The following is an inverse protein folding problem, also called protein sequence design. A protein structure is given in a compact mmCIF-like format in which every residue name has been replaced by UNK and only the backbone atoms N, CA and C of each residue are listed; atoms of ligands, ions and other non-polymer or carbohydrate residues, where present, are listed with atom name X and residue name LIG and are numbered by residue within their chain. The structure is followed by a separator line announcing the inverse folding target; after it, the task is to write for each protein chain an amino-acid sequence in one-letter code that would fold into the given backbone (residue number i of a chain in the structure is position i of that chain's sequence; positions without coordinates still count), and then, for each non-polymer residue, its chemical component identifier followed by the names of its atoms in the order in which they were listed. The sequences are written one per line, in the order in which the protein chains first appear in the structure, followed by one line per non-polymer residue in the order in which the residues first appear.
data_IF_599664374703
#
_entry.id   IF_599664374703
#
_cell.length_a   1.000
_cell.length_b   1.000
_cell.length_c   1.000
_cell.angle_alpha   90.00
_cell.angle_beta   90.00
_cell.angle_gamma   90.00
#
_symmetry.space_group_name_H-M   'P 1'
#
loop_
_entity.id
_entity.type
_entity.pdbx_description
1 polymer ?
#
# COMPACT_ATOMS: atom_id res chain seq x y z
N UNK A 1 -18.75 -33.28 16.83
CA UNK A 1 -19.19 -32.86 15.01
C UNK A 1 -18.11 -32.08 14.34
N UNK A 2 -17.14 -32.95 13.95
CA UNK A 2 -16.13 -32.15 13.35
C UNK A 2 -16.33 -31.53 11.72
N UNK A 3 -16.22 -29.74 11.90
CA UNK A 3 -16.08 -29.08 10.65
C UNK A 3 -15.17 -28.70 10.33
N UNK A 4 -14.71 -29.38 8.82
CA UNK A 4 -13.85 -29.59 7.99
C UNK A 4 -13.35 -28.16 7.36
N UNK A 5 -12.64 -27.79 7.76
CA UNK A 5 -12.05 -26.20 6.50
C UNK A 5 -11.88 -26.59 5.01
N UNK A 6 -13.03 -26.12 4.36
CA UNK A 6 -12.29 -26.08 3.18
C UNK A 6 -11.46 -24.75 2.42
N UNK A 7 -10.21 -25.39 2.26
CA UNK A 7 -9.35 -24.41 1.37
C UNK A 7 -9.97 -24.45 -0.06
N UNK A 8 -10.36 -23.33 -0.26
CA UNK A 8 -10.65 -23.19 -2.23
C UNK A 8 -9.47 -22.59 -2.22
N UNK A 9 -8.51 -24.07 -3.11
CA UNK A 9 -7.78 -23.19 -4.22
C UNK A 9 -8.29 -22.56 -5.17
N UNK A 10 -7.75 -21.42 -5.92
CA UNK A 10 -8.30 -20.31 -6.83
C UNK A 10 -7.43 -21.10 -7.67
N UNK A 11 -7.30 -22.42 -9.06
CA UNK A 11 -7.01 -22.56 -10.18
C UNK A 11 -6.53 -21.12 -10.82
N UNK A 12 -5.06 -20.98 -11.05
CA UNK A 12 -4.48 -19.64 -12.18
C UNK A 12 -4.97 -20.09 -13.46
N UNK A 13 -5.82 -19.80 -13.81
CA UNK A 13 -6.29 -19.75 -15.97
C UNK A 13 -4.86 -19.43 -16.13
N UNK A 14 -3.69 -20.30 -16.68
CA UNK A 14 -2.81 -19.87 -17.96
C UNK A 14 -3.08 -20.20 -19.08
N UNK A 15 -2.97 -18.66 -20.05
CA UNK A 15 -3.36 -18.93 -21.06
C UNK A 15 -2.52 -19.51 -22.19
N UNK A 16 -2.36 -20.17 -22.68
CA UNK A 16 -1.25 -20.85 -23.83
C UNK A 16 -1.74 -20.67 -24.91
N UNK A 17 -1.71 -19.72 -25.76
CA UNK A 17 -2.08 -19.47 -26.64
C UNK A 17 -0.59 -20.00 -28.07
N UNK A 18 -1.05 -21.21 -28.22
CA UNK A 18 -0.44 -22.28 -29.64
C UNK A 18 -0.21 -21.53 -30.32
N UNK A 19 0.18 -20.86 -31.34
CA UNK A 19 0.25 -20.28 -32.81
C UNK A 19 1.17 -20.94 -33.98
N UNK A 20 0.90 -22.47 -34.60
CA UNK A 20 1.74 -23.05 -35.59
C UNK A 20 1.83 -21.94 -36.60
N UNK A 21 2.71 -21.76 -37.65
CA UNK A 21 2.49 -21.69 -38.65
C UNK A 21 4.26 -21.61 -39.30
N UNK A 22 4.27 -22.75 -40.32
CA UNK A 22 5.58 -23.58 -40.92
C UNK A 22 5.56 -22.31 -42.58
N UNK A 23 6.93 -22.11 -42.60
CA UNK A 23 7.24 -21.60 -44.12
C UNK A 23 8.62 -21.48 -44.36
N UNK A 24 9.66 -22.09 -44.72
CA UNK A 24 10.80 -22.04 -45.98
C UNK A 24 11.47 -21.04 -46.89
N UNK A 25 12.74 -21.22 -46.44
CA UNK A 25 13.57 -21.20 -47.53
C UNK A 25 13.56 -19.93 -47.94
N UNK A 26 15.37 -19.45 -48.23
CA UNK A 26 15.97 -19.07 -48.95
C UNK A 26 17.40 -18.49 -48.85
N UNK A 27 18.27 -19.25 -49.12
CA UNK A 27 19.74 -19.29 -49.40
C UNK A 27 20.17 -17.90 -49.91
N UNK A 28 21.10 -17.61 -49.97
CA UNK A 28 22.57 -17.68 -50.98
C UNK A 28 23.04 -15.56 -50.20
N UNK A 29 24.55 -16.14 -49.35
CA UNK A 29 25.75 -15.94 -50.36
C UNK A 29 26.32 -14.65 -50.86
N UNK A 30 27.76 -14.70 -50.37
CA UNK A 30 28.89 -14.55 -50.92
C UNK A 30 28.92 -12.40 -51.29
N UNK A 31 30.21 -12.43 -50.40
CA UNK A 31 31.69 -12.00 -50.16
C UNK A 31 32.08 -10.96 -50.57
N UNK A 32 33.11 -10.78 -49.86
CA UNK A 32 34.31 -9.90 -50.54
C UNK A 32 34.70 -8.68 -50.74
N UNK A 33 35.44 -7.96 -49.61
CA UNK A 33 36.97 -7.93 -50.20
C UNK A 33 36.98 -6.55 -50.70
N UNK A 34 37.98 -5.31 -50.15
CA UNK A 34 39.28 -5.50 -50.07
C UNK A 34 39.64 -3.74 -49.74
N UNK A 35 40.44 -3.27 -48.63
CA UNK A 35 42.01 -3.45 -48.81
C UNK A 35 42.17 -1.84 -49.45
N UNK A 36 42.96 -0.91 -48.20
CA UNK A 36 44.62 -0.35 -48.89
C UNK A 36 44.23 1.13 -48.34
N UNK A 37 45.24 1.11 -47.60
CA UNK A 37 46.22 1.71 -47.43
C UNK A 37 46.97 3.18 -47.78
N UNK A 38 47.39 4.09 -47.31
CA UNK A 38 47.91 5.07 -47.15
C UNK A 38 48.43 6.41 -46.60
N UNK A 39 49.22 6.31 -46.00
CA UNK A 39 50.65 6.66 -45.72
C UNK A 39 50.71 8.39 -45.46
N UNK A 40 51.25 8.94 -44.91
CA UNK A 40 52.21 10.58 -44.39
C UNK A 40 51.50 10.88 -43.65
N UNK A 41 52.35 11.06 -42.16
CA UNK A 41 53.80 11.61 -42.32
C UNK A 41 53.45 13.51 -41.26
N UNK A 42 54.26 13.42 -40.31
CA UNK A 42 54.89 14.26 -39.70
C UNK A 42 54.39 15.91 -39.24
N UNK A 43 54.31 16.33 -38.22
CA UNK A 43 55.01 17.32 -37.14
C UNK A 43 54.47 17.71 -35.91
N UNK A 44 54.64 17.32 -34.59
CA UNK A 44 55.44 17.82 -33.96
C UNK A 44 54.47 19.72 -33.43
N UNK A 45 54.15 19.63 -32.36
CA UNK A 45 54.63 20.55 -31.36
C UNK A 45 53.51 21.11 -30.04
N UNK A 46 54.24 20.53 -28.96
CA UNK A 46 53.95 20.77 -27.50
C UNK A 46 52.64 22.06 -27.34
N UNK A 47 52.09 21.50 -26.48
CA UNK A 47 51.55 22.70 -25.32
C UNK A 47 50.46 21.26 -24.43
N UNK A 48 50.86 20.96 -23.17
CA UNK A 48 50.29 20.67 -22.16
C UNK A 48 49.17 21.85 -21.33
N UNK A 49 47.70 21.03 -21.63
CA UNK A 49 47.35 21.70 -20.29
C UNK A 49 45.86 20.55 -19.98
N UNK A 50 46.52 19.93 -19.19
CA UNK A 50 45.51 19.43 -17.95
C UNK A 50 43.97 19.97 -18.06
N UNK A 51 43.30 19.29 -18.46
CA UNK A 51 41.54 18.92 -18.26
C UNK A 51 41.10 17.91 -18.10
N UNK A 52 41.51 17.23 -16.91
CA UNK A 52 40.77 15.81 -16.48
C UNK A 52 39.49 16.62 -16.13
N UNK A 53 38.27 16.79 -16.79
CA UNK A 53 36.94 17.21 -15.65
C UNK A 53 36.05 15.91 -16.41
N UNK A 54 36.27 14.57 -15.67
CA UNK A 54 35.02 13.89 -16.28
C UNK A 54 33.67 14.90 -15.46
N UNK A 55 32.99 15.21 -16.39
CA UNK A 55 31.53 14.98 -16.19
C UNK A 55 31.08 14.57 -14.83
N UNK A 56 30.96 14.50 -13.40
CA UNK A 56 30.24 13.79 -12.56
C UNK A 56 29.04 14.00 -12.95
N UNK A 57 27.66 13.08 -13.51
CA UNK A 57 26.74 12.85 -13.37
C UNK A 57 26.43 13.00 -11.98
N UNK A 58 25.90 14.64 -11.71
CA UNK A 58 24.73 14.91 -10.58
C UNK A 58 24.27 13.98 -10.35
N UNK A 59 24.18 12.74 -9.41
CA UNK A 59 22.97 11.97 -9.17
C UNK A 59 22.31 12.32 -8.09
N UNK A 60 22.37 13.77 -7.32
CA UNK A 60 22.03 14.14 -6.44
C UNK A 60 21.01 15.12 -6.42
N UNK A 61 19.65 15.30 -7.65
CA UNK A 61 19.03 16.65 -7.50
C UNK A 61 17.84 15.94 -8.02
N UNK A 62 17.44 14.35 -7.93
CA UNK A 62 15.95 14.03 -8.03
C UNK A 62 15.60 13.38 -6.68
N UNK A 63 15.75 13.97 -5.72
CA UNK A 63 14.94 13.71 -4.50
C UNK A 63 13.53 14.83 -5.15
N UNK A 64 13.13 14.74 -5.86
CA UNK A 64 11.66 15.09 -6.24
C UNK A 64 10.89 14.97 -4.95
N UNK A 65 9.88 15.73 -4.74
CA UNK A 65 9.01 15.71 -3.87
C UNK A 65 8.02 14.97 -3.84
N UNK A 66 8.42 13.67 -3.18
CA UNK A 66 7.89 12.37 -2.95
C UNK A 66 6.19 12.67 -2.74
N UNK A 67 5.31 12.52 -3.22
CA UNK A 67 4.20 12.64 -2.97
C UNK A 67 3.88 11.73 -1.50
N UNK A 68 3.48 12.34 -0.71
CA UNK A 68 3.22 11.63 0.66
C UNK A 68 1.89 11.30 0.60
N UNK A 69 1.80 10.10 0.75
CA UNK A 69 0.78 9.48 0.54
C UNK A 69 0.55 8.82 1.81
N UNK A 70 -1.14 8.93 2.36
CA UNK A 70 -1.33 8.62 3.93
C UNK A 70 -1.69 7.35 3.50
N UNK A 71 -2.12 6.48 5.17
CA UNK A 71 -1.87 5.18 4.92
C UNK A 71 -3.19 4.49 4.13
N UNK A 72 -4.32 5.29 4.24
CA UNK A 72 -5.56 5.04 3.31
C UNK A 72 -5.19 5.09 2.05
N UNK A 73 -4.77 5.92 1.60
CA UNK A 73 -3.94 6.36 0.05
C UNK A 73 -3.30 5.21 -0.59
N UNK A 74 -2.62 4.79 0.60
CA UNK A 74 -1.21 3.79 0.05
C UNK A 74 -2.18 2.42 -0.05
N UNK A 75 -2.98 2.15 0.68
CA UNK A 75 -4.24 1.44 1.08
C UNK A 75 -4.98 0.67 -0.50
N UNK A 76 -5.55 2.29 -0.51
CA UNK A 76 -6.35 2.40 -1.98
C UNK A 76 -6.03 1.66 -2.92
N UNK A 77 -4.45 2.64 -3.23
CA UNK A 77 -3.32 2.24 -4.97
C UNK A 77 -3.46 1.17 -4.66
N UNK A 78 -2.92 0.00 -4.14
CA UNK A 78 -2.73 -0.94 -3.80
C UNK A 78 -3.93 -1.97 -4.50
N UNK A 79 -5.28 -1.64 -3.73
CA UNK A 79 -6.26 -2.45 -4.30
C UNK A 79 -7.14 -2.11 -5.80
N UNK A 80 -6.57 -0.83 -6.36
CA UNK A 80 -6.81 -0.14 -8.01
C UNK A 80 -6.40 -0.87 -9.11
N UNK A 81 -7.49 -1.38 -9.84
CA UNK A 81 -7.19 -1.98 -10.92
C UNK A 81 -6.28 -0.75 -11.92
N UNK A 82 -4.54 -0.38 -12.31
CA UNK A 82 -4.58 0.21 -12.94
C UNK A 82 -4.94 1.11 -13.76
N UNK A 83 -5.34 0.54 -15.23
CA UNK A 83 -5.78 0.69 -16.16
C UNK A 83 -7.83 1.01 -16.57
N UNK A 84 -8.24 -0.09 -15.23
CA UNK A 84 -9.91 0.71 -15.16
C UNK A 84 -10.19 1.47 -13.96
N UNK A 85 -9.14 2.03 -13.04
CA UNK A 85 -9.18 3.05 -12.33
C UNK A 85 -10.11 2.75 -11.35
N UNK A 86 -10.54 1.66 -10.98
CA UNK A 86 -11.52 1.23 -9.62
C UNK A 86 -10.85 -0.01 -8.94
N UNK A 87 -11.60 -0.25 -8.06
CA UNK A 87 -11.31 -1.39 -7.23
C UNK A 87 -12.42 -2.35 -7.45
N UNK A 88 -12.28 -4.02 -6.96
CA UNK A 88 -12.64 -5.03 -7.21
C UNK A 88 -14.01 -4.50 -6.50
N UNK A 89 -14.88 -4.91 -7.46
CA UNK A 89 -16.64 -4.64 -6.32
C UNK A 89 -16.65 -5.67 -5.57
N UNK A 90 -15.65 -7.22 -5.19
CA UNK A 90 -16.42 -8.21 -4.70
C UNK A 90 -15.43 -8.11 -3.53
N UNK A 91 -14.15 -6.83 -3.14
CA UNK A 91 -13.46 -6.67 -2.33
C UNK A 91 -14.52 -6.00 -0.76
N UNK A 92 -14.95 -6.46 -0.43
CA UNK A 92 -15.70 -5.88 0.89
C UNK A 92 -14.85 -4.97 2.02
N UNK A 93 -13.64 -6.24 2.25
CA UNK A 93 -12.71 -5.76 3.50
C UNK A 93 -12.40 -4.26 3.38
N UNK A 94 -12.14 -4.15 1.76
CA UNK A 94 -11.60 -2.49 1.74
C UNK A 94 -12.02 -1.27 2.50
N UNK A 95 -13.54 -1.96 2.96
CA UNK A 95 -14.37 -0.72 3.72
C UNK A 95 -13.68 -0.48 4.68
N UNK A 96 -14.03 -1.82 6.20
CA UNK A 96 -13.32 -1.79 7.33
C UNK A 96 -11.62 -1.23 7.10
N UNK A 97 -11.17 -2.10 6.00
CA UNK A 97 -9.64 -1.77 6.21
C UNK A 97 -9.48 0.09 6.21
N UNK A 98 -10.04 0.55 5.17
CA UNK A 98 -9.54 2.12 5.38
C UNK A 98 -9.95 2.93 5.89
N UNK A 99 -10.86 2.24 6.97
CA UNK A 99 -11.30 2.92 8.15
C UNK A 99 -10.48 2.44 9.47
N UNK A 100 -9.86 1.67 9.64
CA UNK A 100 -8.66 0.94 10.15
C UNK A 100 -7.47 1.99 9.82
N UNK A 101 -7.12 2.00 8.26
CA UNK A 101 -5.97 3.02 8.29
C UNK A 101 -6.33 4.60 8.52
N UNK A 102 -7.97 4.84 8.61
CA UNK A 102 -8.36 6.59 8.93
C UNK A 102 -7.36 6.29 11.30
N UNK A 103 -8.13 5.25 11.33
CA UNK A 103 -8.05 5.07 13.01
C UNK A 103 -6.07 5.15 13.17
N UNK A 104 -5.35 4.38 12.46
CA UNK A 104 -3.77 4.15 12.28
C UNK A 104 -3.40 5.43 11.90
N UNK A 105 -3.95 6.01 10.89
CA UNK A 105 -3.24 7.36 10.77
C UNK A 105 -3.55 8.60 11.72
N UNK A 106 -4.49 8.69 12.52
CA UNK A 106 -4.59 9.93 14.07
C UNK A 106 -3.89 9.25 15.02
N UNK A 107 -3.43 7.96 15.22
CA UNK A 107 -2.21 7.13 15.61
C UNK A 107 -1.38 7.56 15.82
N UNK A 108 -0.55 8.04 14.51
CA UNK A 108 0.65 8.11 14.35
C UNK A 108 0.75 9.96 14.35
N UNK A 109 -0.52 10.82 13.95
CA UNK A 109 -0.33 11.87 13.90
C UNK A 109 -0.51 12.40 15.90
N UNK A 110 -0.62 11.25 16.56
CA UNK A 110 -1.04 11.95 17.79
C UNK A 110 -2.08 12.59 18.22
N UNK A 111 -2.91 12.28 17.74
CA UNK A 111 -4.93 12.84 17.52
C UNK A 111 -5.27 12.26 18.17
N UNK A 112 -5.09 10.62 18.69
CA UNK A 112 -5.81 9.79 19.62
C UNK A 112 -4.73 8.89 20.24
N UNK A 113 -5.38 8.52 21.27
CA UNK A 113 -4.67 7.77 22.62
C UNK A 113 -5.71 6.37 23.06
N UNK A 114 -5.28 5.37 23.58
CA UNK A 114 -5.78 4.44 23.99
C UNK A 114 -6.07 4.74 25.40
N UNK A 115 -6.87 4.29 26.25
CA UNK A 115 -7.72 4.34 27.47
C UNK A 115 -6.16 3.45 28.13
N UNK A 116 -5.70 4.21 29.38
CA UNK A 116 -4.85 3.01 29.78
C UNK A 116 -5.19 1.58 30.18
N UNK A 117 -4.40 0.84 30.69
CA UNK A 117 -4.91 -0.32 30.70
C UNK A 117 -5.23 -0.74 32.16
N UNK A 118 -5.23 -0.01 32.90
CA UNK A 118 -5.52 -0.13 34.29
C UNK A 118 -5.11 -1.19 34.78
N UNK A 119 -5.56 -1.53 36.44
CA UNK A 119 -5.07 -2.63 37.32
C UNK A 119 -5.82 -3.35 36.97
N UNK A 120 -6.70 -3.68 35.64
CA UNK A 120 -7.30 -4.97 35.68
C UNK A 120 -6.95 -5.37 34.74
N UNK A 121 -5.59 -4.76 34.08
CA UNK A 121 -5.10 -4.95 33.02
C UNK A 121 -5.92 -5.47 31.62
N UNK A 122 -6.76 -4.06 31.05
CA UNK A 122 -7.91 -4.49 30.00
C UNK A 122 -7.42 -4.84 28.94
N UNK A 123 -7.77 -5.54 28.26
CA UNK A 123 -7.03 -5.87 26.55
C UNK A 123 -7.42 -5.27 25.50
N UNK A 124 -6.41 -5.27 24.78
CA UNK A 124 -6.28 -3.46 23.43
C UNK A 124 -7.64 -3.65 22.95
N UNK A 125 -8.56 -5.08 22.96
CA UNK A 125 -10.37 -4.09 22.19
C UNK A 125 -11.00 -3.46 22.97
N UNK A 126 -10.65 -3.89 24.03
CA UNK A 126 -12.18 -3.39 25.41
C UNK A 126 -11.52 -2.11 25.62
N UNK A 127 -10.33 -1.48 25.32
CA UNK A 127 -10.07 0.05 26.10
C UNK A 127 -10.57 1.04 24.90
N UNK A 128 -11.01 1.89 25.67
CA UNK A 128 -11.78 3.22 24.67
C UNK A 128 -10.31 3.84 23.75
N UNK A 129 -10.71 4.49 22.86
CA UNK A 129 -10.14 5.11 22.06
C UNK A 129 -10.55 6.63 22.25
N UNK A 130 -9.78 7.30 22.64
CA UNK A 130 -9.98 8.72 23.95
C UNK A 130 -9.27 9.83 22.24
N UNK A 131 -9.41 10.94 22.30
CA UNK A 131 -9.52 12.27 21.49
C UNK A 131 -7.94 12.72 22.42
N UNK A 132 -7.25 13.04 22.19
CA UNK A 132 -5.91 13.68 22.49
C UNK A 132 -5.79 15.04 22.26
N UNK A 133 -6.16 15.44 20.71
CA UNK A 133 -6.14 16.35 20.53
C UNK A 133 -7.03 16.69 18.80
N UNK A 134 -7.22 17.79 18.65
CA UNK A 134 -8.64 18.03 18.24
C UNK A 134 -8.29 18.96 17.00
N UNK A 135 -6.79 19.56 17.58
CA UNK A 135 -6.67 20.53 16.03
C UNK A 135 -6.47 20.25 14.22
N UNK A 136 -6.93 20.20 14.01
CA UNK A 136 -6.92 20.02 11.96
C UNK A 136 -5.75 19.42 11.94
N UNK A 137 -5.51 18.10 10.94
CA UNK A 137 -5.00 17.60 10.56
C UNK A 137 -4.37 17.83 8.91
N UNK A 138 -5.18 18.87 8.27
CA UNK A 138 -5.15 18.89 6.82
C UNK A 138 -6.11 17.70 5.64
N UNK A 139 -6.21 17.11 6.59
CA UNK A 139 -7.16 16.05 5.99
C UNK A 139 -8.30 15.70 6.20
N UNK A 140 -9.68 15.89 4.77
CA UNK A 140 -11.17 16.17 5.41
C UNK A 140 -11.70 14.72 5.93
N UNK A 141 -10.73 13.69 5.54
CA UNK A 141 -11.54 12.16 6.45
C UNK A 141 -11.13 12.48 7.81
N UNK A 142 -9.50 12.49 8.14
CA UNK A 142 -9.58 12.38 9.07
C UNK A 142 -9.77 13.39 10.35
N UNK A 143 -9.76 14.95 9.46
CA UNK A 143 -10.67 15.19 10.71
C UNK A 143 -12.56 15.10 10.98
N UNK A 144 -13.18 14.46 9.60
CA UNK A 144 -14.39 14.17 10.14
C UNK A 144 -14.47 12.93 11.21
N UNK A 145 -13.56 12.32 10.75
CA UNK A 145 -13.39 11.48 12.49
C UNK A 145 -12.85 11.76 13.40
N UNK A 146 -12.18 12.95 13.69
CA UNK A 146 -12.01 13.43 15.02
C UNK A 146 -12.96 14.21 15.29
N UNK A 147 -14.07 14.68 14.59
CA UNK A 147 -14.92 15.18 14.87
C UNK A 147 -15.74 13.99 15.76
N UNK A 148 -16.45 12.88 14.43
CA UNK A 148 -17.36 11.92 15.36
C UNK A 148 -16.81 11.75 16.59
N UNK A 149 -15.24 11.24 16.58
CA UNK A 149 -14.53 11.21 18.11
C UNK A 149 -15.47 12.04 19.20
N UNK A 150 -14.87 13.60 18.73
CA UNK A 150 -14.78 13.99 19.96
C UNK A 150 -16.16 14.41 20.31
N UNK A 151 -17.17 14.07 19.85
CA UNK A 151 -18.95 14.16 19.66
C UNK A 151 -19.58 12.67 20.92
N UNK A 152 -19.06 11.93 20.59
CA UNK A 152 -19.34 10.67 21.55
C UNK A 152 -18.44 10.71 22.68
N UNK A 153 -19.81 10.42 23.63
CA UNK A 153 -19.89 10.30 25.08
C UNK A 153 -20.34 9.11 25.24
N UNK A 154 -20.39 8.45 26.15
CA UNK A 154 -18.90 7.66 26.45
C UNK A 154 -18.41 7.85 25.30
N UNK A 155 -17.04 7.19 25.62
CA UNK A 155 -15.82 6.90 23.96
C UNK A 155 -15.86 5.30 24.35
N UNK A 156 -16.03 4.86 23.09
CA UNK A 156 -15.71 3.37 22.43
C UNK A 156 -14.37 3.27 21.97
N UNK A 157 -14.63 1.82 22.08
CA UNK A 157 -13.16 0.93 21.67
C UNK A 157 -13.23 0.78 20.11
N UNK A 158 -11.53 0.99 19.40
CA UNK A 158 -11.62 0.75 17.99
C UNK A 158 -12.23 0.10 17.09
N UNK A 159 -12.49 -1.32 17.61
CA UNK A 159 -13.67 -2.48 16.75
C UNK A 159 -14.95 -1.38 16.49
N UNK A 160 -15.11 -0.79 17.42
CA UNK A 160 -16.99 -0.31 17.35
C UNK A 160 -16.60 0.96 16.40
N UNK A 161 -15.56 1.93 16.44
CA UNK A 161 -15.02 2.81 15.81
C UNK A 161 -14.73 2.29 14.61
N UNK A 162 -13.91 1.17 13.77
CA UNK A 162 -14.46 0.84 12.92
C UNK A 162 -15.62 0.52 11.84
N UNK A 163 -16.89 -0.10 12.71
CA UNK A 163 -17.89 -0.18 12.34
C UNK A 163 -18.80 0.44 12.15
N UNK A 164 -18.30 1.73 13.34
CA UNK A 164 -19.90 3.13 13.15
C UNK A 164 -18.76 3.90 11.52
N UNK A 165 -17.53 4.07 11.50
CA UNK A 165 -16.97 4.58 10.65
C UNK A 165 -17.36 4.06 9.15
N UNK A 166 -17.92 2.53 8.45
CA UNK A 166 -17.95 1.74 7.53
C UNK A 166 -19.15 2.02 7.72
N UNK A 167 -20.07 1.84 8.81
CA UNK A 167 -21.83 2.19 8.45
C UNK A 167 -21.54 0.75 8.60
N UNK A 168 -21.07 -0.19 9.12
CA UNK A 168 -21.39 -1.87 9.05
C UNK A 168 -22.27 -2.10 10.77
N UNK A 169 -22.85 -0.99 11.17
CA UNK A 169 -23.20 -1.17 12.90
C UNK A 169 -24.77 -1.49 12.90
N UNK A 170 -24.90 -2.52 13.52
CA UNK A 170 -26.89 -3.06 13.61
C UNK A 170 -27.48 -1.68 14.34
N UNK A 171 -26.62 -0.80 14.93
CA UNK A 171 -27.42 0.33 16.25
C UNK A 171 -27.67 1.37 15.25
N UNK A 172 -29.01 1.53 14.17
CA UNK A 172 -29.46 3.08 13.52
C UNK A 172 -28.65 4.12 14.14
N UNK A 173 -29.02 4.37 15.15
CA UNK A 173 -28.31 5.96 16.11
C UNK A 173 -26.89 5.96 15.72
N UNK A 174 -26.16 4.84 15.79
CA UNK A 174 -24.71 4.85 15.01
C UNK A 174 -23.81 5.00 13.95
N UNK A 175 -25.13 4.98 12.78
CA UNK A 175 -24.96 5.27 11.34
C UNK A 175 -24.64 6.73 11.30
N UNK A 176 -25.33 7.71 11.82
CA UNK A 176 -24.55 9.14 11.56
C UNK A 176 -22.98 9.41 11.60
N UNK A 177 -22.26 8.23 12.11
CA UNK A 177 -21.03 8.39 12.47
C UNK A 177 -20.18 7.66 11.17
N UNK A 178 -20.81 7.16 10.35
CA UNK A 178 -20.46 7.01 8.76
C UNK A 178 -19.90 7.80 7.88
N UNK A 179 -18.82 7.68 7.65
CA UNK A 179 -17.81 7.96 6.56
C UNK A 179 -18.55 7.44 5.28
N UNK A 180 -18.70 8.74 4.58
CA UNK A 180 -19.43 8.50 2.99
C UNK A 180 -18.56 8.78 1.97
N UNK A 181 -18.46 7.60 1.09
CA UNK A 181 -17.82 7.66 -0.54
C UNK A 181 -16.30 7.60 0.14
N UNK A 182 -15.86 6.93 1.00
CA UNK A 182 -14.22 7.80 1.40
C UNK A 182 -13.32 6.58 0.11
N UNK A 183 -13.67 5.56 -0.31
CA UNK A 183 -13.13 5.26 -1.90
C UNK A 183 -12.83 6.68 -3.11
N UNK A 184 -14.07 6.86 -2.96
CA UNK A 184 -14.26 8.32 -4.29
C UNK A 184 -13.32 9.51 -3.81
N UNK A 185 -13.54 9.60 -2.21
CA UNK A 185 -12.93 10.47 -1.76
C UNK A 185 -11.22 10.65 -1.66
N UNK A 186 -10.48 9.67 -1.20
CA UNK A 186 -9.78 9.50 -1.69
C UNK A 186 -8.57 9.08 -2.69
N UNK A 187 -10.06 8.77 -4.04
CA UNK A 187 -9.55 8.52 -5.44
C UNK A 187 -9.37 10.11 -5.64
N UNK A 188 -10.02 10.96 -5.45
CA UNK A 188 -9.95 12.59 -5.62
C UNK A 188 -8.70 13.14 -5.39
N UNK A 189 -8.09 12.65 -3.81
CA UNK A 189 -7.26 13.12 -3.02
C UNK A 189 -5.58 12.76 -3.85
N UNK A 190 -6.01 11.39 -4.50
CA UNK A 190 -4.99 11.15 -5.20
C UNK A 190 -4.98 11.46 -7.17
N UNK A 191 -5.88 12.05 -7.41
CA UNK A 191 -6.13 12.78 -8.21
C UNK A 191 -5.10 14.61 -8.41
N UNK A 192 -6.14 14.81 -6.79
CA UNK A 192 -4.88 15.90 -6.65
C UNK A 192 -3.60 16.11 -6.47
N UNK A 193 -2.96 15.30 -6.20
CA UNK A 193 -1.96 14.49 -5.76
C UNK A 193 -0.91 14.23 -6.95
N UNK A 194 -1.48 14.30 -8.90
CA UNK A 194 -0.99 13.75 -10.13
C UNK A 194 -0.97 11.75 -9.98
N UNK A 195 -1.06 11.28 -8.47
CA UNK A 195 -0.94 10.09 -9.18
C UNK A 195 -2.19 9.60 -9.88
N UNK A 196 -3.17 9.61 -9.74
CA UNK A 196 -4.62 9.36 -10.31
C UNK A 196 -4.98 10.28 -11.36
N UNK A 197 -5.96 10.03 -12.59
CA UNK A 197 -6.46 10.77 -13.57
C UNK A 197 -8.09 10.50 -13.04
N UNK A 198 -9.01 11.21 -13.88
CA UNK A 198 -10.44 11.37 -13.55
C UNK A 198 -11.10 10.56 -15.19
N UNK A 199 -11.82 9.81 -15.41
CA UNK A 199 -12.31 9.60 -16.85
C UNK A 199 -14.09 8.67 -16.66
N UNK A 200 -14.44 9.42 -17.12
CA UNK A 200 -16.24 8.59 -17.22
C UNK A 200 -16.20 7.38 -18.57
N UNK A 201 -16.56 6.26 -17.72
CA UNK A 201 -16.85 5.09 -18.63
C UNK A 201 -18.45 5.12 -18.63
N UNK A 202 -18.78 5.10 -20.15
CA UNK A 202 -20.25 4.80 -19.97
C UNK A 202 -20.36 3.24 -19.91
N UNK A 203 -21.29 2.51 -19.32
CA UNK A 203 -21.55 1.20 -19.28
C UNK A 203 -22.95 1.22 -19.87
N UNK A 204 -23.36 0.14 -20.57
CA UNK A 204 -24.48 -0.17 -21.54
C UNK A 204 -25.79 0.61 -20.44
N UNK A 205 -26.05 0.56 -19.07
CA UNK A 205 -27.19 0.97 -18.02
C UNK A 205 -26.55 2.02 -17.56
N UNK A 206 -25.48 2.40 -17.49
CA UNK A 206 -25.33 3.20 -16.24
C UNK A 206 -24.11 4.05 -16.67
N UNK A 207 -23.27 5.14 -16.51
CA UNK A 207 -22.04 6.26 -17.01
C UNK A 207 -21.03 5.85 -15.37
N UNK A 208 -20.18 5.41 -15.07
CA UNK A 208 -19.07 5.18 -13.93
C UNK A 208 -18.00 6.04 -14.42
N UNK A 209 -18.23 6.76 -13.12
CA UNK A 209 -16.40 7.90 -12.81
C UNK A 209 -15.76 7.09 -12.41
N UNK A 210 -14.22 7.08 -13.33
CA UNK A 210 -12.95 5.80 -13.16
C UNK A 210 -12.11 7.00 -12.60
N UNK A 211 -10.65 6.01 -11.70
CA UNK A 211 -9.76 7.06 -11.93
C UNK A 211 -8.62 6.36 -11.95
N UNK A 212 -8.31 6.06 -13.26
CA UNK A 212 -7.24 5.58 -13.77
C UNK A 212 -5.93 5.98 -13.48
N UNK A 213 -4.76 5.24 -13.43
CA UNK A 213 -2.85 5.06 -12.98
C UNK A 213 -2.56 5.87 -13.88
N UNK A 214 -1.98 7.38 -13.68
CA UNK A 214 -1.35 8.16 -14.52
C UNK A 214 0.05 7.96 -14.01
N UNK A 215 0.58 8.09 -12.70
CA UNK A 215 2.00 8.09 -12.49
C UNK A 215 2.25 6.38 -11.82
N UNK A 216 3.04 5.86 -12.59
CA UNK A 216 3.18 4.52 -12.89
C UNK A 216 4.19 4.37 -11.43
N UNK A 217 4.95 5.07 -11.47
CA UNK A 217 5.61 5.13 -10.67
C UNK A 217 5.57 5.09 -8.44
N UNK A 218 4.80 5.83 -8.56
CA UNK A 218 4.52 6.21 -7.22
C UNK A 218 3.75 4.37 -7.06
N UNK A 219 3.04 3.94 -7.74
CA UNK A 219 2.57 2.34 -7.08
C UNK A 219 3.96 1.45 -7.31
N UNK A 220 4.48 1.64 -8.43
CA UNK A 220 5.96 0.67 -8.18
C UNK A 220 6.56 0.88 -6.96
N UNK A 221 6.68 1.98 -6.61
CA UNK A 221 7.61 2.54 -5.33
C UNK A 221 6.70 1.99 -4.14
N UNK A 222 5.27 1.69 -3.77
CA UNK A 222 4.88 1.75 -3.24
C UNK A 222 4.87 -0.32 -3.17
N UNK A 223 4.67 -0.94 -3.98
CA UNK A 223 4.90 -2.28 -4.49
C UNK A 223 6.16 -2.42 -4.17
N UNK A 224 7.39 -2.02 -4.27
CA UNK A 224 8.86 -2.39 -4.23
C UNK A 224 9.51 -2.03 -2.59
N UNK A 225 8.39 -1.15 -2.05
CA UNK A 225 8.89 -1.02 -0.53
C UNK A 225 8.21 -1.77 0.25
N UNK A 226 6.83 -2.65 -0.23
CA UNK A 226 6.10 -3.27 0.57
C UNK A 226 7.26 -4.95 0.54
N UNK A 227 7.36 -5.12 -0.57
CA UNK A 227 8.02 -6.03 -1.25
C UNK A 227 9.29 -6.65 -0.41
N UNK A 228 10.54 -5.12 0.19
CA UNK A 228 11.56 -5.49 0.64
C UNK A 228 11.11 -5.50 1.99
N UNK A 229 10.51 -4.63 2.63
CA UNK A 229 9.94 -4.78 4.14
C UNK A 229 9.81 -6.54 3.94
N UNK A 230 9.04 -6.79 3.10
CA UNK A 230 8.54 -8.49 3.71
C UNK A 230 9.66 -9.38 3.30
N UNK A 231 10.40 -9.29 2.47
CA UNK A 231 11.72 -10.28 1.55
C UNK A 231 13.21 -10.03 2.22
N UNK A 232 13.49 -8.88 2.75
CA UNK A 232 14.65 -8.24 3.27
C UNK A 232 14.93 -9.35 4.24
N UNK A 233 16.22 -9.19 4.29
CA UNK A 233 16.95 -9.95 6.01
C UNK A 233 16.03 -9.33 7.23
N UNK A 234 14.63 -10.31 7.63
CA UNK A 234 14.12 -10.20 8.42
C UNK A 234 14.59 -10.75 9.27
N UNK A 235 14.53 -10.47 10.58
CA UNK A 235 14.54 -11.33 12.15
C UNK A 235 13.24 -10.94 12.36
N UNK A 236 12.92 -11.97 12.56
CA UNK A 236 11.14 -11.97 13.59
C UNK A 236 10.90 -10.71 14.25
N UNK A 237 11.17 -9.90 14.27
CA UNK A 237 11.23 -8.43 15.04
C UNK A 237 10.20 -7.81 14.57
N UNK A 238 9.12 -7.63 14.88
CA UNK A 238 8.31 -6.60 13.97
C UNK A 238 8.87 -5.36 14.44
N UNK A 239 9.69 -5.01 15.95
CA UNK A 239 10.10 -3.93 16.16
C UNK A 239 11.19 -3.12 15.38
N UNK A 240 11.75 -4.04 13.90
CA UNK A 240 13.05 -3.73 12.83
C UNK A 240 12.10 -3.07 11.87
N UNK A 241 11.13 -4.01 12.02
CA UNK A 241 10.49 -3.04 10.31
C UNK A 241 9.91 -1.45 10.83
N UNK A 242 10.10 -0.45 9.90
CA UNK A 242 9.60 0.96 10.13
C UNK A 242 7.88 0.76 10.22
N UNK A 243 7.42 1.36 11.65
CA UNK A 243 6.18 0.90 11.98
C UNK A 243 5.01 1.70 10.91
N UNK A 244 5.19 2.63 10.42
CA UNK A 244 4.45 2.73 9.33
C UNK A 244 4.45 1.75 8.11
N UNK A 245 5.27 1.25 7.61
CA UNK A 245 5.06 0.17 6.70
C UNK A 245 4.50 -1.20 7.33
N UNK A 246 4.99 -1.31 8.69
CA UNK A 246 4.30 -2.50 9.33
C UNK A 246 2.63 -2.31 9.07
N UNK A 247 2.69 -1.00 9.69
CA UNK A 247 1.06 -0.90 9.83
C UNK A 247 0.41 -0.88 8.18
N UNK A 248 0.90 -0.65 6.81
CA UNK A 248 0.25 -0.52 5.61
C UNK A 248 0.27 -2.50 5.23
N UNK A 249 1.56 -3.01 6.05
CA UNK A 249 1.21 -4.16 5.37
C UNK A 249 0.14 -4.97 6.07
N UNK A 250 -0.08 -5.08 7.79
CA UNK A 250 -1.01 -5.68 8.26
C UNK A 250 -2.42 -4.88 7.32
N UNK A 251 -2.23 -3.77 7.20
CA UNK A 251 -3.87 -3.13 7.01
C UNK A 251 -3.96 -3.64 5.53
N UNK A 252 -2.88 -3.61 4.57
CA UNK A 252 -3.53 -3.74 2.86
C UNK A 252 -3.87 -5.68 3.63
N UNK A 253 -3.31 -6.33 3.77
CA UNK A 253 -3.65 -7.65 3.92
C UNK A 253 -5.17 -7.61 4.96
N UNK A 254 -5.56 -6.81 5.59
CA UNK A 254 -6.78 -6.49 6.19
C UNK A 254 -8.25 -5.84 5.65
N UNK A 255 -7.66 -5.48 4.42
CA UNK A 255 -8.24 -4.92 3.23
C UNK A 255 -8.46 -5.66 1.94
N UNK A 256 -7.80 -6.46 2.18
CA UNK A 256 -8.03 -8.32 1.14
C UNK A 256 -7.08 -7.38 -0.35
N UNK A 257 -5.86 -6.08 -0.23
CA UNK A 257 -5.41 -6.13 -1.50
C UNK A 257 -3.63 -5.92 -1.28
N UNK A 258 -3.19 -6.57 -0.17
CA UNK A 258 -2.15 -6.85 0.09
C UNK A 258 -1.25 -7.99 -1.20
N UNK A 259 -1.53 -9.10 -1.35
CA UNK A 259 -1.47 -9.92 -2.43
C UNK A 259 -0.91 -9.62 -3.93
N UNK A 260 -1.64 -8.34 -4.15
CA UNK A 260 -1.80 -7.33 -5.44
C UNK A 260 -0.23 -6.71 -5.25
N UNK A 261 0.53 -6.31 -4.23
CA UNK A 261 2.04 -6.61 -4.19
C UNK A 261 2.59 -7.40 -4.74
N UNK A 262 2.16 -8.68 -3.77
CA UNK A 262 3.25 -9.98 -4.31
C UNK A 262 2.73 -10.67 -5.78
N UNK A 263 1.84 -10.24 -6.57
CA UNK A 263 1.51 -10.38 -7.76
C UNK A 263 3.02 -10.37 -8.65
N UNK A 264 3.83 -9.79 -8.60
CA UNK A 264 4.85 -9.70 -9.70
C UNK A 264 6.21 -10.74 -9.03
N UNK A 265 5.86 -11.56 -8.02
CA UNK A 265 7.08 -11.69 -7.52
C UNK A 265 7.12 -13.26 -7.82
N UNK A 266 8.24 -14.20 -7.95
CA UNK A 266 8.35 -15.51 -7.97
C UNK A 266 7.32 -16.42 -7.24
N UNK A 267 7.35 -17.50 -7.61
CA UNK A 267 6.23 -18.43 -6.87
C UNK A 267 7.20 -18.55 -5.21
N UNK A 268 8.17 -19.06 -5.14
CA UNK A 268 8.85 -19.13 -4.07
C UNK A 268 9.39 -17.74 -2.99
N UNK A 269 9.09 -17.11 -3.85
CA UNK A 269 9.38 -15.51 -2.74
C UNK A 269 8.31 -15.06 -2.66
N UNK A 270 7.04 -15.41 -3.33
CA UNK A 270 5.94 -14.92 -2.82
C UNK A 270 4.83 -16.10 -1.49
N UNK A 271 5.38 -17.53 -1.55
CA UNK A 271 5.18 -18.06 -1.09
C UNK A 271 5.94 -17.75 0.39
N UNK A 272 7.18 -16.91 0.36
CA UNK A 272 8.47 -16.30 1.74
C UNK A 272 7.52 -15.59 1.97
N UNK A 273 7.26 -14.77 1.21
CA UNK A 273 6.48 -12.99 1.70
C UNK A 273 5.07 -13.44 2.63
N UNK A 274 4.49 -14.40 1.67
CA UNK A 274 2.67 -14.95 2.40
C UNK A 274 3.62 -15.49 3.94
N UNK A 275 4.37 -16.28 4.01
CA UNK A 275 4.70 -16.37 5.16
C UNK A 275 5.22 -16.02 6.50
N UNK A 276 5.89 -15.03 6.04
CA UNK A 276 6.36 -13.90 6.57
C UNK A 276 5.06 -12.77 7.59
N UNK A 277 4.42 -12.77 6.15
CA UNK A 277 3.17 -12.04 6.72
C UNK A 277 2.35 -12.85 7.84
N UNK A 278 2.16 -13.91 7.29
CA UNK A 278 1.08 -14.49 8.69
C UNK A 278 2.15 -14.79 10.03
N UNK A 279 3.56 -15.07 9.93
CA UNK A 279 4.10 -14.59 11.34
C UNK A 279 3.41 -13.11 12.18
N UNK A 280 3.49 -11.70 11.07
CA UNK A 280 3.59 -10.85 11.60
C UNK A 280 1.68 -10.71 12.14
N UNK A 281 0.73 -11.42 12.05
CA UNK A 281 -0.42 -11.41 12.04
C UNK A 281 -0.50 -12.11 13.17
N UNK A 282 0.27 -13.42 13.77
CA UNK A 282 0.17 -14.51 14.72
C UNK A 282 1.41 -13.42 16.45
N UNK A 283 1.50 -12.47 15.70
CA UNK A 283 2.34 -11.58 17.19
C UNK A 283 1.40 -11.81 18.10
N UNK A 284 1.53 -11.55 19.38
CA UNK A 284 1.43 -10.96 20.41
C UNK A 284 0.78 -9.69 20.64
N UNK A 285 0.16 -9.18 19.87
CA UNK A 285 -0.17 -7.72 19.99
C UNK A 285 -0.26 -7.06 21.46
N UNK A 286 -1.29 -7.85 22.58
CA UNK A 286 -0.73 -7.33 23.79
C UNK A 286 0.60 -6.95 24.39
N UNK A 287 1.26 -7.98 23.75
CA UNK A 287 2.70 -7.64 24.62
C UNK A 287 3.41 -6.96 23.76
N UNK A 288 3.28 -6.61 22.19
CA UNK A 288 3.92 -5.88 21.35
C UNK A 288 3.40 -4.45 21.83
N UNK A 289 2.00 -4.17 22.36
CA UNK A 289 1.21 -2.67 22.59
C UNK A 289 2.58 -2.14 23.87
N UNK A 290 2.90 -2.99 24.80
CA UNK A 290 3.04 -3.11 25.79
C UNK A 290 4.75 -2.61 26.02
N UNK A 291 5.73 -2.76 24.65
CA UNK A 291 6.92 -2.30 24.36
C UNK A 291 7.22 -0.46 24.78
N UNK A 292 8.22 -0.50 25.37
CA UNK A 292 8.26 0.67 25.08
C UNK A 292 8.22 1.88 23.91
N UNK A 293 8.02 3.11 23.70
CA UNK A 293 7.70 3.69 22.41
C UNK A 293 7.27 2.83 21.38
N UNK A 294 6.02 1.79 22.39
CA UNK A 294 5.06 1.22 21.58
C UNK A 294 3.76 2.30 21.17
N UNK A 295 2.98 2.04 20.04
CA UNK A 295 1.66 2.98 19.81
C UNK A 295 0.71 2.20 20.23
N UNK A 296 -0.04 2.08 21.18
CA UNK A 296 -0.97 1.03 21.65
C UNK A 296 -2.28 1.05 20.69
N UNK A 297 -2.28 2.50 19.83
CA UNK A 297 -3.56 2.33 19.03
C UNK A 297 -3.09 1.94 17.96
N UNK A 298 -2.30 1.72 17.34
CA UNK A 298 -1.84 0.90 16.13
C UNK A 298 -2.23 -0.68 16.46
N UNK A 299 -1.44 -0.92 17.56
CA UNK A 299 -1.61 -2.52 17.90
C UNK A 299 -3.36 -3.09 18.13
N UNK A 300 -4.13 -2.07 18.53
CA UNK A 300 -5.19 -2.25 19.22
C UNK A 300 -6.18 -2.20 17.55
N UNK A 301 -5.37 -1.43 16.33
CA UNK A 301 -6.11 -1.46 15.24
C UNK A 301 -6.32 -2.66 14.50
N UNK A 302 -4.80 -3.07 14.85
CA UNK A 302 -4.21 -4.48 13.90
C UNK A 302 -4.87 -5.92 14.43
N UNK A 303 -5.32 -6.16 16.06
CA UNK A 303 -5.87 -6.70 17.08
C UNK A 303 -7.77 -6.66 16.22
N UNK A 304 -8.21 -5.54 15.75
CA UNK A 304 -9.27 -5.38 15.20
C UNK A 304 -9.51 -6.57 14.14
N UNK A 305 -8.35 -6.25 13.59
CA UNK A 305 -8.87 -7.46 12.10
C UNK A 305 -8.02 -8.82 11.90
N UNK A 306 -7.46 -8.89 13.26
CA UNK A 306 -6.78 -10.67 13.51
C UNK A 306 -7.23 -11.50 14.02
N UNK A 307 -8.72 -11.51 14.88
CA UNK A 307 -9.72 -12.33 15.49
C UNK A 307 -10.51 -12.67 14.47
#
# INVERSE_FOLDING_TARGET
MNRTDGLVQRRRVVNSSSGSGLGQDGSNDISHNDKLSGHGMDTDCTMQKDLNSNPKIDESQDSDKETRLTLMEEVLLLGLKDKEGYTSFWNDCISSGLRGCILAELGFRGRVELEKAGMRKKGLLVRKLLLKNDAPTGDVLLDEALKHLKETDPPETVPSWIEYLSGETWNPLKLRYQLKNVRERLAKNLVEKGVLTTEKQNFLLFDMTTHPLTDNLAKSRLVKKIQEAVLSRWVNDAGRMDRRTLALVILAHAADVLENAFAPLSDDDYELAMRRVRTLLDLDFEAEAAKPNANPVLWAVFAAFTK
#
